data_IF_746607604549
#
_entry.id   IF_746607604549
#
_cell.length_a   1.000
_cell.length_b   1.000
_cell.length_c   1.000
_cell.angle_alpha   90.00
_cell.angle_beta   90.00
_cell.angle_gamma   90.00
#
_symmetry.space_group_name_H-M   'P 1'
#
loop_
_entity.id
_entity.type
_entity.pdbx_description
1 polymer ?
#
# COMPACT_ATOMS: atom_id res chain seq x y z
N UNK A 1 -18.13 27.36 -18.61
CA UNK A 1 -18.75 26.55 -19.66
C UNK A 1 -18.03 24.70 -19.13
N UNK A 2 -18.94 24.50 -18.48
CA UNK A 2 -18.76 22.95 -17.59
C UNK A 2 -19.07 21.81 -18.69
N UNK A 3 -17.53 20.90 -19.06
CA UNK A 3 -17.96 19.90 -20.05
C UNK A 3 -18.65 18.74 -19.38
N UNK A 4 -19.92 18.21 -19.51
CA UNK A 4 -20.31 17.24 -18.79
C UNK A 4 -19.58 15.78 -19.45
N UNK A 5 -18.98 14.96 -18.88
CA UNK A 5 -17.99 14.01 -19.02
C UNK A 5 -19.50 12.77 -19.10
N UNK A 6 -19.48 12.37 -19.74
CA UNK A 6 -20.78 11.16 -19.93
C UNK A 6 -20.19 9.92 -19.19
N UNK A 7 -20.89 8.79 -18.45
CA UNK A 7 -20.61 7.68 -18.04
C UNK A 7 -19.75 6.85 -18.64
N UNK A 8 -20.09 6.62 -20.18
CA UNK A 8 -19.47 5.68 -21.08
C UNK A 8 -18.07 6.29 -21.28
N UNK A 9 -18.21 8.06 -21.10
CA UNK A 9 -16.35 8.83 -21.24
C UNK A 9 -15.77 8.02 -20.37
N UNK A 10 -16.17 8.18 -18.82
CA UNK A 10 -15.47 7.54 -17.73
C UNK A 10 -15.21 6.14 -17.73
N UNK A 11 -16.18 5.18 -18.40
CA UNK A 11 -16.01 3.84 -18.18
C UNK A 11 -14.75 3.27 -19.35
N UNK A 12 -14.72 4.33 -20.21
CA UNK A 12 -13.52 4.08 -21.63
C UNK A 12 -12.35 4.39 -21.05
N UNK A 13 -12.25 5.44 -20.12
CA UNK A 13 -10.94 6.17 -19.67
C UNK A 13 -10.76 5.14 -18.68
N UNK A 14 -11.45 4.33 -17.51
CA UNK A 14 -11.40 3.70 -16.50
C UNK A 14 -10.60 1.93 -17.14
N UNK A 15 -10.87 2.17 -18.26
CA UNK A 15 -10.23 0.71 -18.69
C UNK A 15 -9.24 0.90 -19.32
N UNK A 16 -8.81 2.13 -20.08
CA UNK A 16 -7.40 2.49 -20.53
C UNK A 16 -6.49 2.76 -18.64
N UNK A 17 -7.14 3.22 -17.84
CA UNK A 17 -6.52 3.39 -16.58
C UNK A 17 -6.05 2.07 -16.08
N UNK A 18 -6.78 0.98 -16.16
CA UNK A 18 -7.09 -0.52 -15.45
C UNK A 18 -5.52 -1.09 -16.33
N UNK A 19 -5.37 -0.99 -17.39
CA UNK A 19 -4.38 -1.54 -18.36
C UNK A 19 -2.93 -1.08 -17.83
N UNK A 20 -2.61 0.29 -17.68
CA UNK A 20 -2.18 1.18 -17.59
C UNK A 20 -1.33 1.02 -15.87
N UNK A 21 -1.95 0.34 -15.34
CA UNK A 21 -2.19 0.34 -13.41
C UNK A 21 -1.59 -1.04 -13.63
N UNK A 22 -1.37 -2.45 -14.58
CA UNK A 22 -0.81 -3.40 -14.30
C UNK A 22 0.84 -3.02 -14.31
N UNK A 23 0.93 -2.00 -15.04
CA UNK A 23 2.14 -2.08 -15.17
C UNK A 23 2.98 -0.86 -13.78
N UNK A 24 1.97 0.19 -14.21
CA UNK A 24 2.23 1.14 -12.77
C UNK A 24 2.21 0.79 -11.52
N UNK A 25 1.80 -0.60 -11.33
CA UNK A 25 1.52 -0.86 -9.96
C UNK A 25 2.58 -2.07 -9.49
N UNK A 26 3.12 -2.04 -10.13
CA UNK A 26 4.60 -3.37 -9.74
C UNK A 26 5.16 -3.15 -8.08
N UNK A 27 5.51 -1.40 -7.84
CA UNK A 27 5.51 -1.30 -6.68
C UNK A 27 4.40 -1.72 -5.34
N UNK A 28 3.55 -1.77 -5.83
CA UNK A 28 2.18 -2.64 -5.27
C UNK A 28 2.56 -4.41 -4.44
N UNK A 29 2.47 -4.79 -3.65
CA UNK A 29 3.04 -6.27 -3.73
C UNK A 29 1.49 -7.33 -3.90
N UNK A 30 1.16 -7.01 -5.21
CA UNK A 30 0.31 -7.94 -5.83
C UNK A 30 0.94 -9.03 -6.59
N UNK A 31 1.53 -9.60 -5.45
CA UNK A 31 2.73 -11.38 -5.64
C UNK A 31 1.64 -12.36 -4.83
N UNK A 32 0.53 -12.27 -4.58
CA UNK A 32 -0.02 -13.44 -4.37
C UNK A 32 -0.71 -13.74 -5.49
N UNK A 33 -0.78 -14.83 -6.04
CA UNK A 33 -1.44 -15.60 -7.32
C UNK A 33 -2.75 -15.43 -7.13
N UNK A 34 -3.66 -14.16 -8.11
CA UNK A 34 -4.64 -13.94 -7.91
C UNK A 34 -5.97 -14.39 -7.81
N UNK A 35 -5.90 -15.98 -8.72
CA UNK A 35 -7.30 -16.92 -8.55
C UNK A 35 -7.61 -17.29 -7.09
N UNK A 36 -6.62 -18.14 -6.92
CA UNK A 36 -6.45 -18.89 -5.17
C UNK A 36 -6.64 -18.60 -3.75
N UNK A 37 -5.78 -17.48 -3.66
CA UNK A 37 -5.43 -17.08 -1.85
C UNK A 37 -6.56 -15.47 -2.26
N UNK A 38 -6.96 -14.75 -3.34
CA UNK A 38 -7.51 -13.66 -3.08
C UNK A 38 -9.20 -14.47 -2.95
N UNK A 39 -9.18 -15.21 -3.63
CA UNK A 39 -11.09 -16.06 -3.12
C UNK A 39 -10.86 -16.14 -2.23
N UNK A 40 -10.43 -16.76 -1.21
CA UNK A 40 -10.35 -17.29 -0.11
C UNK A 40 -10.46 -16.54 1.06
N UNK A 41 -9.63 -15.14 1.26
CA UNK A 41 -9.21 -14.26 1.44
C UNK A 41 -10.25 -13.05 1.53
N UNK A 42 -10.99 -12.76 0.50
CA UNK A 42 -12.26 -12.34 -0.03
C UNK A 42 -13.47 -12.93 0.55
N UNK A 43 -13.34 -14.45 0.57
CA UNK A 43 -14.54 -14.80 1.44
C UNK A 43 -14.47 -14.98 2.70
N UNK A 44 -13.52 -14.91 3.63
CA UNK A 44 -13.19 -14.43 4.55
C UNK A 44 -13.53 -13.30 4.90
N UNK A 45 -12.96 -12.26 4.36
CA UNK A 45 -13.39 -11.00 4.53
C UNK A 45 -14.73 -10.63 4.93
N UNK A 46 -15.34 -11.13 3.45
CA UNK A 46 -16.94 -11.09 3.88
C UNK A 46 -17.56 -11.76 4.83
N UNK A 47 -17.25 -12.57 5.46
CA UNK A 47 -17.48 -13.28 6.60
C UNK A 47 -17.08 -12.13 8.26
N UNK A 48 -15.93 -11.81 7.81
CA UNK A 48 -15.54 -10.69 8.41
C UNK A 48 -16.79 -9.32 8.83
N UNK A 49 -16.82 -8.92 7.17
CA UNK A 49 -17.65 -7.20 7.55
C UNK A 49 -19.28 -7.53 7.61
N UNK A 50 -19.45 -8.80 7.50
CA UNK A 50 -20.80 -8.91 7.98
C UNK A 50 -22.68 -7.96 7.15
N UNK A 51 -21.47 -7.86 6.11
CA UNK A 51 -22.66 -6.95 4.83
C UNK A 51 -22.19 -7.59 3.39
N UNK A 52 -23.03 -7.70 2.53
CA UNK A 52 -23.21 -8.11 1.31
C UNK A 52 -22.44 -6.96 0.77
N UNK A 53 -20.76 -6.85 0.84
CA UNK A 53 -19.99 -6.11 -0.34
C UNK A 53 -19.90 -6.78 -1.20
N UNK A 54 -20.01 -5.49 -2.26
CA UNK A 54 -19.49 -6.15 -3.91
C UNK A 54 -18.28 -6.87 -3.85
N UNK A 55 -17.93 -7.54 -4.94
CA UNK A 55 -16.75 -8.13 -5.10
C UNK A 55 -15.66 -6.97 -5.20
N UNK A 56 -15.92 -5.87 -6.10
CA UNK A 56 -14.97 -4.76 -6.13
C UNK A 56 -14.45 -4.30 -4.59
N UNK A 57 -16.08 -3.93 -3.64
CA UNK A 57 -15.31 -3.10 -2.85
C UNK A 57 -14.87 -4.40 -1.92
N UNK A 58 -14.82 -4.99 -1.55
CA UNK A 58 -14.01 -6.53 -0.88
C UNK A 58 -12.78 -6.19 -1.38
N UNK A 59 -12.43 -6.13 -2.45
CA UNK A 59 -10.94 -5.93 -3.44
C UNK A 59 -10.03 -4.68 -3.01
N UNK A 60 -11.06 -3.60 -3.08
CA UNK A 60 -10.56 -2.30 -2.58
C UNK A 60 -10.05 -2.34 -1.11
N UNK A 61 -10.66 -2.74 0.11
CA UNK A 61 -10.73 -3.05 1.07
C UNK A 61 -9.44 -3.86 1.54
N UNK A 62 -9.54 -5.16 1.18
CA UNK A 62 -8.23 -6.09 0.94
C UNK A 62 -6.99 -5.00 0.64
N UNK A 63 -6.98 -4.92 -0.70
CA UNK A 63 -5.43 -3.28 -1.16
C UNK A 63 -5.24 -2.48 0.58
N UNK A 64 -6.39 -1.79 0.74
CA UNK A 64 -6.19 -0.93 1.80
C UNK A 64 -5.20 -1.86 3.08
N UNK A 65 -5.81 -2.92 3.25
CA UNK A 65 -5.34 -3.53 4.46
C UNK A 65 -4.21 -4.04 4.43
N UNK A 66 -3.40 -4.71 3.01
CA UNK A 66 -2.24 -4.82 2.95
C UNK A 66 -1.15 -3.35 2.88
N UNK A 67 -1.78 -2.28 2.45
CA UNK A 67 -1.27 -1.36 2.99
C UNK A 67 -1.14 -0.69 4.11
N UNK A 68 -1.97 -1.19 5.41
CA UNK A 68 -1.68 -0.80 6.74
C UNK A 68 -2.78 0.72 6.85
N UNK A 69 -3.67 0.86 6.06
CA UNK A 69 -4.22 1.71 5.78
C UNK A 69 -5.96 1.78 6.86
N UNK A 70 -5.88 2.55 7.42
CA UNK A 70 -7.80 2.60 8.02
C UNK A 70 -8.53 2.05 7.48
N UNK A 71 -8.95 1.23 7.83
CA UNK A 71 -10.67 0.32 7.38
C UNK A 71 -12.28 0.90 7.72
N UNK A 72 -12.10 2.39 7.23
CA UNK A 72 -13.24 3.02 7.59
C UNK A 72 -15.04 2.81 7.92
N UNK A 73 -14.81 1.15 7.26
CA UNK A 73 -16.39 0.51 7.52
C UNK A 73 -16.41 0.13 9.04
N UNK A 74 -15.35 0.14 9.79
CA UNK A 74 -15.36 -0.43 11.43
C UNK A 74 -15.46 0.62 11.81
N UNK A 75 -14.99 2.16 11.24
CA UNK A 75 -14.92 3.59 12.33
C UNK A 75 -17.08 4.15 12.34
N UNK A 76 -17.28 4.35 13.43
CA UNK A 76 -18.11 5.43 14.03
C UNK A 76 -18.34 6.72 13.28
N UNK A 77 -20.02 7.47 13.39
CA UNK A 77 -19.42 8.84 12.72
C UNK A 77 -18.71 9.88 13.24
N UNK A 78 -18.24 9.46 14.53
CA UNK A 78 -17.92 10.33 15.40
C UNK A 78 -15.97 9.95 15.01
N UNK A 79 -15.69 9.11 14.80
CA UNK A 79 -14.14 8.78 14.52
C UNK A 79 -14.22 9.55 12.72
N UNK A 80 -15.04 9.56 11.94
CA UNK A 80 -15.12 9.51 10.37
C UNK A 80 -14.99 11.44 10.25
N UNK A 81 -15.88 11.95 11.03
CA UNK A 81 -16.13 13.27 11.45
C UNK A 81 -14.62 13.76 12.02
N UNK A 82 -13.61 13.19 13.06
CA UNK A 82 -13.04 13.17 13.51
C UNK A 82 -11.66 13.13 11.89
N UNK A 83 -11.89 12.15 11.48
CA UNK A 83 -10.91 12.06 10.56
C UNK A 83 -10.85 12.60 9.48
N UNK A 84 -12.30 13.42 9.26
CA UNK A 84 -12.53 14.36 7.94
C UNK A 84 -11.60 15.98 8.61
N UNK A 85 -11.85 16.38 10.17
CA UNK A 85 -11.07 17.24 10.30
C UNK A 85 -9.35 17.27 10.57
N UNK A 86 -9.30 15.99 10.38
CA UNK A 86 -7.49 15.96 10.64
C UNK A 86 -6.91 16.08 9.38
N UNK A 87 -7.73 15.79 8.09
CA UNK A 87 -7.41 16.00 6.96
C UNK A 87 -7.77 17.01 6.27
N UNK A 88 -8.47 18.16 7.28
CA UNK A 88 -8.93 19.57 6.67
C UNK A 88 -9.96 19.16 5.09
N UNK A 89 -11.06 17.73 5.53
CA UNK A 89 -11.61 17.87 4.53
C UNK A 89 -12.85 18.16 5.22
N UNK A 90 -13.21 19.37 4.17
CA UNK A 90 -14.66 19.93 4.28
C UNK A 90 -15.81 19.18 3.77
N UNK A 91 -16.29 18.49 4.61
CA UNK A 91 -18.17 17.95 4.58
C UNK A 91 -18.60 19.06 4.42
N UNK A 92 -19.21 19.61 2.51
CA UNK A 92 -20.59 20.33 2.33
C UNK A 92 -21.77 19.78 2.96
N UNK A 93 -22.14 21.02 4.13
CA UNK A 93 -23.19 20.75 5.09
C UNK A 93 -24.66 20.53 4.60
N UNK A 94 -24.87 19.39 3.30
CA UNK A 94 -25.82 18.84 2.80
C UNK A 94 -26.51 18.36 3.94
N UNK A 95 -27.87 18.29 4.28
CA UNK A 95 -28.27 18.25 5.18
C UNK A 95 -28.86 16.49 5.51
N UNK A 96 -27.80 15.35 4.51
CA UNK A 96 -27.82 14.44 4.42
C UNK A 96 -25.97 13.71 3.77
N UNK A 97 -25.16 14.14 4.13
CA UNK A 97 -23.77 13.38 3.81
C UNK A 97 -24.04 11.99 4.27
N UNK A 98 -24.83 10.77 3.79
CA UNK A 98 -24.46 9.78 3.96
C UNK A 98 -22.98 9.58 4.24
N UNK A 99 -22.87 8.49 5.17
CA UNK A 99 -21.79 8.01 5.79
C UNK A 99 -20.81 7.05 4.69
N UNK A 100 -21.17 6.54 3.67
CA UNK A 100 -20.68 5.96 2.81
C UNK A 100 -19.85 7.59 1.79
N UNK A 101 -20.71 8.34 1.23
CA UNK A 101 -20.02 9.49 0.87
C UNK A 101 -18.50 10.07 1.79
N UNK A 102 -19.02 10.13 3.29
CA UNK A 102 -17.48 10.37 3.99
C UNK A 102 -16.35 9.58 3.94
N UNK A 103 -17.07 8.23 3.86
CA UNK A 103 -15.80 6.84 3.89
C UNK A 103 -14.98 6.89 2.32
N UNK A 104 -15.73 7.60 1.27
CA UNK A 104 -14.88 7.53 0.18
C UNK A 104 -14.42 8.98 -0.01
N UNK A 105 -14.61 10.03 0.59
CA UNK A 105 -13.55 10.81 0.14
C UNK A 105 -12.81 10.90 1.33
N UNK A 106 -12.47 10.37 2.41
CA UNK A 106 -11.31 9.55 3.36
C UNK A 106 -10.07 8.75 2.82
N UNK A 107 -10.91 8.18 2.29
CA UNK A 107 -9.99 6.94 1.14
C UNK A 107 -9.70 7.80 0.09
N UNK A 108 -10.39 8.44 -1.09
CA UNK A 108 -9.88 9.30 -1.78
C UNK A 108 -8.73 9.96 -1.47
N UNK A 109 -8.47 11.08 -0.02
CA UNK A 109 -8.35 11.47 0.33
C UNK A 109 -6.20 10.64 1.03
N UNK A 110 -6.42 9.80 1.19
CA UNK A 110 -5.46 8.71 1.65
C UNK A 110 -4.81 8.35 0.32
N UNK A 111 -5.76 7.76 -0.61
CA UNK A 111 -5.08 7.84 -1.90
C UNK A 111 -4.49 9.10 -2.66
N UNK A 112 -4.59 9.94 -2.60
CA UNK A 112 -4.49 11.15 -2.93
C UNK A 112 -3.08 11.87 -2.29
N UNK A 113 -3.03 11.40 -0.84
CA UNK A 113 -2.54 11.75 -0.26
C UNK A 113 -1.57 11.62 -0.89
N UNK A 114 -0.52 12.86 -1.08
CA UNK A 114 0.71 12.72 -1.63
C UNK A 114 1.52 13.34 -1.01
N UNK A 115 2.90 12.95 -1.19
CA UNK A 115 4.20 13.42 0.01
C UNK A 115 4.75 14.88 -0.64
N UNK A 116 3.29 15.25 -1.04
CA UNK A 116 3.72 16.94 -1.54
C UNK A 116 4.55 17.32 -1.29
N UNK A 117 4.87 18.14 0.46
CA UNK A 117 6.12 18.14 0.94
C UNK A 117 7.28 17.78 0.29
N UNK A 118 7.18 16.38 1.18
CA UNK A 118 8.49 15.42 0.90
C UNK A 118 8.78 15.81 -0.76
N UNK A 119 8.08 15.66 -1.38
CA UNK A 119 9.11 16.25 -3.29
C UNK A 119 9.10 17.41 -3.61
N UNK A 120 8.64 18.63 -2.62
CA UNK A 120 9.21 19.52 -2.60
C UNK A 120 10.54 20.04 -2.26
N UNK A 121 10.72 19.36 -1.19
CA UNK A 121 12.06 19.42 -0.34
C UNK A 121 13.31 18.91 -1.45
N UNK A 122 14.49 19.42 -1.81
CA UNK A 122 15.65 19.23 -2.85
C UNK A 122 16.08 18.14 -2.43
N UNK A 123 16.59 16.80 -3.85
CA UNK A 123 16.76 15.29 -3.74
C UNK A 123 17.76 15.33 -2.85
N UNK A 124 19.18 16.02 -2.62
CA UNK A 124 19.51 15.57 -1.73
C UNK A 124 19.26 15.56 -0.42
N UNK A 125 18.49 16.32 0.65
CA UNK A 125 17.37 16.65 1.73
C UNK A 125 16.62 15.31 1.46
N UNK A 126 15.92 14.81 0.78
CA UNK A 126 15.29 13.72 0.59
C UNK A 126 16.38 12.35 0.49
N UNK A 127 17.01 12.02 -0.11
CA UNK A 127 18.04 11.55 0.70
C UNK A 127 18.34 10.93 1.74
N UNK A 128 19.18 12.69 2.23
CA UNK A 128 19.02 12.26 4.01
C UNK A 128 17.82 11.11 4.96
N UNK A 129 17.02 11.97 4.38
CA UNK A 129 15.74 11.73 5.13
C UNK A 129 15.52 10.17 5.05
N UNK A 130 15.72 9.64 3.98
CA UNK A 130 15.37 8.01 2.91
C UNK A 130 16.64 7.33 4.11
N UNK A 131 18.13 8.31 4.18
CA UNK A 131 19.02 7.56 5.14
C UNK A 131 18.61 6.98 6.45
N UNK A 132 18.14 7.75 6.98
CA UNK A 132 17.66 8.07 8.52
C UNK A 132 16.68 7.08 8.49
N UNK A 133 15.74 7.31 7.77
CA UNK A 133 14.24 6.21 7.66
C UNK A 133 15.36 4.58 8.09
N UNK A 134 16.12 4.55 6.70
CA UNK A 134 16.38 3.04 6.78
C UNK A 134 17.64 2.80 8.28
N UNK A 135 18.37 3.44 8.75
CA UNK A 135 18.94 3.65 9.98
C UNK A 135 17.89 3.52 11.70
N UNK A 136 16.89 3.96 11.09
CA UNK A 136 15.81 3.75 12.41
C UNK A 136 14.94 2.43 11.90
N UNK A 137 15.21 1.63 11.06
CA UNK A 137 14.72 0.29 11.00
C UNK A 137 15.48 -1.08 11.68
N UNK A 138 15.24 -1.71 12.47
CA UNK A 138 16.08 -2.73 12.82
C UNK A 138 15.67 -3.89 11.83
N UNK A 139 17.39 -4.07 11.57
CA UNK A 139 17.88 -4.69 10.29
C UNK A 139 17.96 -5.81 10.39
N UNK A 140 17.19 -6.41 11.68
CA UNK A 140 16.52 -7.51 11.91
C UNK A 140 15.19 -7.94 11.16
N UNK A 141 14.63 -7.37 10.91
CA UNK A 141 13.57 -7.85 10.40
C UNK A 141 13.92 -7.92 8.88
N UNK A 142 13.95 -8.81 8.34
CA UNK A 142 13.98 -9.65 7.20
C UNK A 142 11.86 -9.19 6.43
N UNK A 143 12.02 -8.30 5.44
CA UNK A 143 11.05 -7.47 5.00
C UNK A 143 10.47 -7.96 3.88
N UNK A 144 10.22 -9.70 3.48
CA UNK A 144 9.88 -10.30 2.64
C UNK A 144 9.24 -9.39 1.30
N UNK A 145 8.49 -8.59 2.11
CA UNK A 145 7.63 -7.40 1.10
C UNK A 145 7.52 -5.96 0.71
N UNK A 146 9.22 -5.97 0.93
CA UNK A 146 9.83 -4.67 1.25
C UNK A 146 9.59 -3.92 2.09
N UNK A 147 10.21 -2.77 2.44
CA UNK A 147 9.88 -1.69 2.95
C UNK A 147 8.61 -0.90 3.26
N UNK A 148 7.95 -0.38 4.07
CA UNK A 148 6.71 0.76 3.99
C UNK A 148 6.57 1.21 3.27
N UNK A 149 7.85 2.12 3.07
CA UNK A 149 8.25 3.37 2.11
C UNK A 149 8.15 3.32 0.91
N UNK A 150 8.20 2.46 0.15
CA UNK A 150 7.60 1.59 -1.03
C UNK A 150 6.26 1.95 -1.88
N UNK A 151 5.79 1.24 -0.70
CA UNK A 151 4.37 1.44 -0.44
C UNK A 151 3.84 2.83 -0.73
N UNK A 152 4.55 4.13 -0.40
CA UNK A 152 3.71 5.11 0.11
C UNK A 152 3.54 6.06 -1.03
N UNK A 153 4.19 5.70 -2.21
CA UNK A 153 4.16 6.04 -3.91
C UNK A 153 5.18 5.60 -4.51
N UNK A 154 4.73 5.64 -6.02
CA UNK A 154 5.38 5.18 -7.55
C UNK A 154 6.79 6.05 -7.08
N UNK A 155 6.54 7.48 -6.80
CA UNK A 155 7.76 8.01 -6.89
C UNK A 155 8.80 7.93 -5.80
N UNK A 156 8.02 7.99 -4.35
CA UNK A 156 8.92 7.37 -3.42
C UNK A 156 9.85 5.88 -3.86
N UNK A 157 9.19 4.95 -4.36
CA UNK A 157 9.92 3.53 -4.94
C UNK A 157 11.06 3.87 -5.54
N UNK A 158 10.65 4.63 -6.68
CA UNK A 158 12.07 5.11 -7.54
C UNK A 158 13.26 5.51 -6.88
N UNK A 159 12.87 6.78 -5.96
CA UNK A 159 13.87 7.29 -5.04
C UNK A 159 14.70 6.28 -4.55
N UNK A 160 13.86 5.33 -3.78
CA UNK A 160 14.20 4.89 -2.35
C UNK A 160 15.07 3.65 -2.71
N UNK A 161 14.87 2.68 -3.67
CA UNK A 161 14.85 1.56 -4.04
C UNK A 161 16.31 1.66 -4.30
N UNK A 162 17.04 2.63 -5.08
CA UNK A 162 18.19 2.57 -5.44
C UNK A 162 19.31 2.90 -4.16
N UNK A 163 19.07 3.39 -3.08
CA UNK A 163 19.51 3.77 -1.99
C UNK A 163 19.30 2.71 -0.60
N UNK A 164 18.48 1.74 -0.90
CA UNK A 164 18.51 0.87 -0.10
C UNK A 164 18.94 -0.56 -0.63
N UNK A 165 18.57 -0.36 -2.02
CA UNK A 165 20.05 -1.45 -2.78
C UNK A 165 21.38 -1.36 -2.53
N UNK A 166 21.79 0.08 -2.45
CA UNK A 166 23.14 0.17 -2.28
C UNK A 166 23.36 0.05 -0.87
N UNK A 167 22.84 0.43 0.20
CA UNK A 167 23.31 0.21 1.63
C UNK A 167 22.67 -0.84 2.64
N UNK A 168 21.80 -1.42 1.58
CA UNK A 168 21.50 -3.03 2.45
C UNK A 168 22.55 -4.14 2.02
N UNK A 169 22.72 -4.59 3.32
CA UNK A 169 23.14 -6.25 3.59
C UNK A 169 22.29 -6.89 3.99
N UNK A 170 22.39 -8.55 3.17
CA UNK A 170 21.40 -9.24 3.54
C UNK A 170 22.35 -10.54 4.11
N UNK A 171 21.99 -10.99 4.88
CA UNK A 171 22.41 -12.82 5.35
C UNK A 171 21.53 -13.83 5.03
N UNK A 172 22.18 -14.61 3.89
CA UNK A 172 21.31 -15.73 3.16
C UNK A 172 21.33 -17.01 3.68
N UNK A 173 20.49 -17.53 5.05
CA UNK A 173 21.05 -18.73 5.62
C UNK A 173 20.77 -20.29 4.64
N UNK A 174 21.49 -20.64 4.22
CA UNK A 174 21.43 -22.09 3.34
C UNK A 174 21.20 -23.18 4.21
N UNK A 175 20.39 -23.81 4.41
CA UNK A 175 20.57 -25.03 5.58
C UNK A 175 21.25 -25.88 4.37
N UNK A 176 22.25 -26.65 5.16
CA UNK A 176 23.15 -27.87 4.63
C UNK A 176 22.28 -28.79 5.15
N UNK A 177 22.01 -30.15 4.34
CA UNK A 177 21.42 -31.27 4.50
C UNK A 177 22.76 -32.26 5.02
N UNK A 178 22.64 -32.68 5.97
CA UNK A 178 23.38 -32.93 6.69
C UNK A 178 23.47 -34.85 6.18
N UNK A 179 24.57 -35.31 5.90
CA UNK A 179 24.70 -36.92 5.40
C UNK A 179 23.89 -37.65 6.30
N UNK A 180 23.56 -37.30 7.93
CA UNK A 180 22.53 -38.02 8.93
C UNK A 180 21.08 -37.90 8.90
N UNK A 181 20.46 -36.95 8.28
CA UNK A 181 19.26 -36.54 7.91
C UNK A 181 18.97 -35.48 9.22
N UNK A 182 19.94 -34.93 9.65
CA UNK A 182 19.58 -33.72 10.55
C UNK A 182 19.99 -32.31 9.82
N UNK A 183 19.00 -31.32 10.38
CA UNK A 183 19.22 -30.20 9.76
C UNK A 183 20.53 -29.37 10.78
N UNK A 184 21.26 -29.61 9.89
CA UNK A 184 22.50 -28.73 10.58
C UNK A 184 22.07 -27.37 9.49
N UNK A 185 22.48 -26.30 10.55
CA UNK A 185 21.93 -24.92 10.38
C UNK A 185 23.32 -23.99 10.33
N UNK A 186 24.58 -24.89 9.49
CA UNK A 186 25.79 -24.12 9.46
C UNK A 186 25.58 -22.78 8.60
N UNK A 187 25.85 -21.89 9.38
CA UNK A 187 25.38 -20.34 8.53
C UNK A 187 26.63 -20.17 7.71
N UNK A 188 26.22 -20.40 6.35
CA UNK A 188 26.76 -19.35 5.06
C UNK A 188 26.33 -18.23 4.90
N UNK A 189 27.33 -17.33 5.81
CA UNK A 189 27.17 -15.79 5.77
C UNK A 189 27.56 -15.05 4.31
N UNK A 190 26.59 -15.18 3.16
CA UNK A 190 26.74 -14.28 2.14
C UNK A 190 27.15 -13.43 2.10
N UNK A 191 27.18 -12.33 1.97
CA UNK A 191 27.44 -10.86 1.98
C UNK A 191 27.09 -10.68 0.27
N UNK A 192 25.64 -10.52 -0.23
CA UNK A 192 25.81 -9.65 -1.74
C UNK A 192 26.28 -8.45 -1.47
N UNK A 193 27.36 -8.27 -1.31
CA UNK A 193 27.75 -6.93 -2.22
C UNK A 193 27.49 -6.92 -3.70
N UNK A 194 26.73 -5.96 -4.23
CA UNK A 194 26.82 -5.59 -5.46
C UNK A 194 27.77 -4.50 -6.05
#
# INVERSE_FOLDING_TARGET
>A
MCDYITFESLEAKYRDIAKEDAINNYWKPDTIDPDVAVGQLIALERKLFRHNLSPRRSQSLHKRRQREMVLYERCTTEELEKFCADRSITLCNSVMTSTEIIKKALEHADHCATFRFLLHVPAELREEIYHHYFNSLIIDAIFPTGLPIFRASRQLHLEVLPLFSRGSTFTISIPLMSKDGILDFSTLHARVIK
#
